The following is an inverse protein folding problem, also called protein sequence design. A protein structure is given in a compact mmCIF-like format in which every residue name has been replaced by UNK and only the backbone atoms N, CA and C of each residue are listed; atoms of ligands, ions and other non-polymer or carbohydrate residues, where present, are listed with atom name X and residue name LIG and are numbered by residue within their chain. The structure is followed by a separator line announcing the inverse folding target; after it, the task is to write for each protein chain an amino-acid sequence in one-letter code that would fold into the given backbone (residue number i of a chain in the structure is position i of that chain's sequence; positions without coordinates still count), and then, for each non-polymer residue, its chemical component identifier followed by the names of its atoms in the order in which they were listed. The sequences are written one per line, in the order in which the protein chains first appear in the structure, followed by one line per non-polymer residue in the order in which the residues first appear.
data_IF_753184447963
#
_entry.id   IF_753184447963
#
_cell.length_a   1.000
_cell.length_b   1.000
_cell.length_c   1.000
_cell.angle_alpha   90.00
_cell.angle_beta   90.00
_cell.angle_gamma   90.00
#
_symmetry.space_group_name_H-M   'P 1'
#
loop_
_entity.id
_entity.type
_entity.pdbx_description
1 polymer ?
#
# COMPACT_ATOMS: atom_id res chain seq x y z
N UNK A 1 58.08 49.99 -31.02
CA UNK A 1 57.84 49.32 -30.33
C UNK A 1 56.72 50.22 -29.46
N UNK A 2 55.13 49.27 -29.48
CA UNK A 2 54.35 49.59 -28.95
C UNK A 2 53.09 48.44 -28.97
N UNK A 3 53.35 47.74 -27.78
CA UNK A 3 52.64 46.63 -27.11
C UNK A 3 51.72 46.69 -26.78
N UNK A 4 50.53 45.81 -28.21
CA UNK A 4 49.59 45.17 -27.83
C UNK A 4 49.08 44.04 -26.61
N UNK A 5 48.49 44.96 -26.05
CA UNK A 5 47.65 43.88 -24.51
C UNK A 5 46.94 43.13 -24.65
N UNK A 6 46.81 41.80 -25.25
CA UNK A 6 45.69 40.73 -25.61
C UNK A 6 44.81 40.81 -24.25
N UNK A 7 43.58 40.94 -23.76
CA UNK A 7 42.49 40.83 -22.94
C UNK A 7 42.31 39.17 -23.31
N UNK A 8 42.80 38.40 -22.08
CA UNK A 8 42.00 37.35 -21.69
C UNK A 8 40.42 37.37 -21.45
N UNK A 9 39.81 37.04 -21.74
CA UNK A 9 38.51 36.67 -21.60
C UNK A 9 38.29 35.38 -21.04
N UNK A 10 38.45 35.22 -19.12
CA UNK A 10 38.63 33.90 -18.90
C UNK A 10 36.93 33.34 -18.88
N UNK A 11 36.18 32.62 -20.01
CA UNK A 11 35.06 31.53 -20.20
C UNK A 11 35.22 30.92 -18.51
N UNK A 12 35.01 31.12 -17.92
CA UNK A 12 34.56 29.79 -16.74
C UNK A 12 33.57 28.99 -17.30
N UNK A 13 33.28 27.66 -17.69
CA UNK A 13 32.44 27.41 -18.27
C UNK A 13 32.32 26.01 -16.77
N UNK A 14 31.27 26.61 -15.98
CA UNK A 14 30.64 25.86 -14.92
C UNK A 14 29.86 24.64 -15.11
N UNK A 15 30.46 23.28 -15.10
CA UNK A 15 30.19 22.18 -15.34
C UNK A 15 29.10 21.82 -14.50
N UNK A 16 28.05 22.30 -14.00
CA UNK A 16 27.13 21.11 -13.40
C UNK A 16 27.36 19.51 -13.19
N UNK A 17 27.89 18.92 -12.45
CA UNK A 17 27.85 17.22 -12.47
C UNK A 17 26.38 17.24 -11.77
N UNK A 18 25.59 16.81 -12.68
CA UNK A 18 24.02 16.37 -11.77
C UNK A 18 24.25 15.24 -12.02
N UNK A 19 24.46 14.46 -10.35
CA UNK A 19 24.70 13.14 -9.75
C UNK A 19 23.12 12.68 -10.26
N UNK A 20 22.35 12.61 -11.12
CA UNK A 20 21.08 12.04 -11.42
C UNK A 20 21.62 10.60 -11.67
N UNK A 21 21.49 9.27 -10.62
CA UNK A 21 21.09 8.16 -10.51
C UNK A 21 20.87 7.92 -11.65
N UNK A 22 20.84 7.56 -13.04
CA UNK A 22 20.46 6.71 -14.10
C UNK A 22 20.70 5.79 -13.84
N UNK A 23 20.01 4.37 -13.53
CA UNK A 23 20.68 2.98 -13.59
C UNK A 23 20.12 3.01 -14.87
N UNK A 24 21.71 2.47 -15.88
CA UNK A 24 21.20 1.95 -17.11
C UNK A 24 20.49 1.19 -17.66
N UNK A 25 19.80 1.22 -18.75
CA UNK A 25 18.17 0.22 -19.09
C UNK A 25 18.95 -1.06 -19.21
N UNK A 26 20.35 -1.20 -19.75
CA UNK A 26 20.48 -2.50 -19.73
C UNK A 26 20.09 -3.57 -18.21
N UNK A 27 20.10 -2.94 -17.49
CA UNK A 27 20.06 -3.60 -15.84
C UNK A 27 18.52 -3.48 -15.45
N UNK A 28 17.41 -3.34 -16.40
CA UNK A 28 15.91 -3.20 -16.02
C UNK A 28 15.81 -4.40 -16.36
N UNK A 29 15.49 -5.32 -15.92
CA UNK A 29 14.49 -6.65 -16.58
C UNK A 29 13.56 -6.11 -17.24
N UNK A 30 13.22 -6.48 -18.20
CA UNK A 30 11.82 -5.48 -19.03
C UNK A 30 10.88 -6.71 -19.13
N UNK A 31 9.47 -6.05 -18.80
CA UNK A 31 8.79 -6.46 -18.60
C UNK A 31 8.11 -8.10 -19.76
N UNK A 32 7.96 -9.64 -19.00
CA UNK A 32 7.09 -10.42 -20.04
C UNK A 32 6.40 -10.30 -20.52
N UNK A 33 6.71 -10.91 -22.04
CA UNK A 33 5.64 -9.99 -23.30
C UNK A 33 4.04 -10.74 -22.72
N UNK A 34 2.88 -10.37 -23.40
CA UNK A 34 1.53 -10.50 -22.52
C UNK A 34 1.24 -11.58 -23.89
N UNK A 35 1.36 -13.38 -22.95
CA UNK A 35 0.39 -14.12 -24.21
C UNK A 35 -0.72 -13.76 -24.14
N UNK A 36 -1.62 -14.43 -25.37
CA UNK A 36 -2.67 -14.15 -25.91
C UNK A 36 -3.53 -15.66 -24.48
N UNK A 37 -5.10 -14.50 -24.30
CA UNK A 37 -5.93 -15.28 -22.94
C UNK A 37 -7.31 -15.10 -23.80
N UNK A 38 -7.78 -16.24 -24.02
CA UNK A 38 -9.15 -16.43 -24.55
C UNK A 38 -10.13 -16.19 -22.92
N UNK A 39 -10.75 -14.80 -23.15
CA UNK A 39 -11.38 -14.47 -21.97
C UNK A 39 -12.55 -15.83 -21.56
N UNK A 40 -12.95 -16.24 -21.00
CA UNK A 40 -13.82 -16.77 -19.95
C UNK A 40 -15.29 -15.98 -19.66
N UNK A 41 -15.12 -14.83 -19.18
CA UNK A 41 -15.81 -14.01 -18.58
C UNK A 41 -15.86 -12.59 -19.23
N UNK A 42 -16.91 -11.58 -19.74
CA UNK A 42 -16.55 -10.44 -19.83
C UNK A 42 -16.72 -9.48 -18.57
N UNK A 43 -15.67 -8.80 -18.85
CA UNK A 43 -15.16 -7.83 -17.58
C UNK A 43 -16.47 -6.38 -18.27
N UNK A 44 -17.07 -6.21 -17.30
CA UNK A 44 -17.73 -5.01 -17.46
C UNK A 44 -17.72 -3.93 -16.56
N UNK A 45 -17.89 -2.66 -17.09
CA UNK A 45 -17.39 -1.62 -16.16
C UNK A 45 -19.18 -1.16 -15.83
N UNK A 46 -19.37 -1.12 -14.61
CA UNK A 46 -20.27 -0.47 -13.92
C UNK A 46 -20.19 1.35 -13.66
N UNK A 47 -19.18 1.60 -13.26
CA UNK A 47 -18.85 3.03 -13.92
C UNK A 47 -17.88 3.69 -13.53
N UNK A 48 -16.88 4.60 -14.29
CA UNK A 48 -15.75 5.57 -13.66
C UNK A 48 -15.25 6.59 -13.46
N UNK A 49 -14.78 7.22 -12.51
CA UNK A 49 -14.87 8.63 -12.18
C UNK A 49 -13.01 9.47 -12.12
N UNK A 50 -12.90 10.03 -12.24
CA UNK A 50 -11.91 10.97 -11.87
C UNK A 50 -11.81 11.52 -10.74
N UNK A 51 -10.89 11.08 -9.97
CA UNK A 51 -10.91 11.67 -8.34
C UNK A 51 -9.82 12.61 -8.48
N UNK A 52 -9.04 12.90 -8.83
CA UNK A 52 -8.32 13.89 -9.13
C UNK A 52 -6.71 13.66 -9.62
N UNK A 53 -5.52 13.93 -8.68
CA UNK A 53 -4.05 13.81 -9.61
C UNK A 53 -3.82 12.45 -8.96
N UNK A 54 -4.03 11.02 -8.32
CA UNK A 54 -3.95 10.17 -7.71
C UNK A 54 -2.30 10.08 -6.63
N UNK A 55 -1.66 9.83 -6.84
CA UNK A 55 -0.29 9.79 -5.85
C UNK A 55 0.53 10.85 -6.66
N UNK A 56 0.50 11.34 -7.70
CA UNK A 56 1.28 12.35 -8.21
C UNK A 56 2.71 11.79 -8.41
N UNK A 57 3.20 10.36 -8.97
CA UNK A 57 4.08 9.62 -9.18
C UNK A 57 4.93 9.73 -7.97
N UNK A 58 4.58 9.56 -6.73
CA UNK A 58 5.00 9.13 -5.45
C UNK A 58 4.44 7.58 -4.87
N UNK A 59 5.22 6.90 -4.27
CA UNK A 59 4.78 5.84 -3.39
C UNK A 59 4.45 6.40 -2.27
N UNK A 60 2.66 6.63 -2.34
CA UNK A 60 1.52 7.03 -1.45
C UNK A 60 0.61 5.85 -1.41
N UNK A 61 0.22 5.98 0.10
CA UNK A 61 -0.79 4.81 0.60
C UNK A 61 -2.14 5.17 -0.15
N UNK A 62 -2.64 5.52 -0.86
CA UNK A 62 -3.86 6.23 -1.50
C UNK A 62 -4.99 4.53 -1.72
N UNK A 63 -5.94 4.21 -1.04
CA UNK A 63 -6.59 3.47 -1.14
C UNK A 63 -7.90 3.57 -0.75
N UNK A 64 -9.11 3.63 -1.62
CA UNK A 64 -10.00 3.63 -1.75
C UNK A 64 -10.94 3.24 -0.34
N UNK A 65 -11.48 4.07 0.65
CA UNK A 65 -12.17 3.63 1.42
C UNK A 65 -13.85 3.25 0.95
N UNK A 66 -14.35 2.32 1.73
CA UNK A 66 -15.54 2.02 1.50
C UNK A 66 -16.65 1.57 2.38
N UNK A 67 -17.85 1.82 2.16
CA UNK A 67 -19.04 1.97 3.10
C UNK A 67 -19.92 0.86 2.35
N UNK A 68 -21.08 0.21 2.53
CA UNK A 68 -21.93 -0.06 1.96
C UNK A 68 -22.71 0.86 1.06
N UNK A 69 -22.62 1.91 1.04
CA UNK A 69 -22.89 2.82 0.03
C UNK A 69 -22.35 3.72 -1.02
N UNK A 70 -21.42 4.17 -0.30
CA UNK A 70 -20.49 5.05 -0.64
C UNK A 70 -18.83 4.57 -0.80
N UNK A 71 -18.19 5.28 -1.68
CA UNK A 71 -16.26 5.04 -1.97
C UNK A 71 -15.86 6.58 -1.69
N UNK A 72 -15.44 7.12 -0.62
CA UNK A 72 -14.23 7.79 -0.42
C UNK A 72 -12.94 7.47 -0.97
N UNK A 73 -12.57 8.61 -1.73
CA UNK A 73 -10.94 8.42 -2.49
C UNK A 73 -10.31 9.93 -2.23
N UNK A 74 -9.02 9.69 -1.90
CA UNK A 74 -8.10 11.20 -2.31
C UNK A 74 -6.66 10.75 -3.12
N UNK A 75 -6.34 12.51 -3.08
CA UNK A 75 -5.46 12.61 -3.99
C UNK A 75 -4.34 13.06 -3.63
N UNK A 76 -2.95 13.20 -3.84
CA UNK A 76 -1.82 13.59 -3.12
C UNK A 76 -1.86 15.82 -2.72
N UNK A 77 -2.55 16.12 -3.61
CA UNK A 77 -2.84 16.90 -3.93
C UNK A 77 -4.14 17.83 -2.36
N UNK A 78 -4.37 17.04 -1.86
CA UNK A 78 -5.45 17.01 -0.72
C UNK A 78 -6.76 17.17 -1.30
N UNK A 79 -7.33 17.11 -2.16
CA UNK A 79 -8.69 16.27 -2.77
C UNK A 79 -8.99 15.33 -2.19
N UNK A 80 -10.38 15.10 -1.54
CA UNK A 80 -10.96 14.04 -1.30
C UNK A 80 -12.82 14.38 -1.75
N UNK A 81 -13.06 13.50 -2.55
CA UNK A 81 -14.27 12.91 -2.89
C UNK A 81 -15.12 12.02 -2.41
N UNK A 82 -16.44 12.11 -2.22
CA UNK A 82 -17.53 10.76 -1.74
C UNK A 82 -18.18 10.58 -2.94
N UNK A 83 -18.44 9.52 -2.80
CA UNK A 83 -18.92 8.83 -4.29
C UNK A 83 -19.59 7.61 -3.90
N UNK A 84 -21.38 7.63 -4.28
CA UNK A 84 -22.16 6.65 -5.05
C UNK A 84 -21.66 5.69 -4.94
N UNK A 85 -21.33 4.41 -4.32
CA UNK A 85 -20.59 3.11 -4.68
C UNK A 85 -21.21 2.04 -5.82
N UNK A 86 -22.74 2.03 -5.99
CA UNK A 86 -23.22 1.61 -7.13
C UNK A 86 -23.62 2.36 -8.43
N UNK A 87 -23.66 3.53 -8.17
CA UNK A 87 -23.82 4.63 -9.56
C UNK A 87 -22.30 5.50 -10.01
N UNK A 88 -21.58 5.51 -8.82
CA UNK A 88 -20.20 6.46 -9.74
C UNK A 88 -20.60 7.87 -9.30
N UNK A 89 -21.40 8.10 -8.90
CA UNK A 89 -22.39 9.59 -8.74
C UNK A 89 -20.98 10.13 -7.44
N UNK A 90 -20.44 11.30 -8.08
CA UNK A 90 -19.90 12.20 -6.99
C UNK A 90 -20.96 12.58 -6.32
N UNK A 91 -20.68 12.47 -5.37
CA UNK A 91 -22.15 13.09 -3.87
C UNK A 91 -21.46 14.55 -3.49
N UNK A 92 -19.73 14.37 -3.11
CA UNK A 92 -19.29 15.56 -2.55
C UNK A 92 -17.96 15.70 -2.53
N UNK A 93 -17.41 17.37 -2.84
CA UNK A 93 -15.96 17.23 -3.08
C UNK A 93 -15.52 18.04 -1.48
N UNK A 94 -14.18 17.72 -1.18
CA UNK A 94 -13.42 18.75 -0.56
C UNK A 94 -12.24 18.86 -0.75
N UNK A 95 -11.68 20.33 -1.12
CA UNK A 95 -10.32 20.37 -1.50
C UNK A 95 -9.66 21.13 0.24
N UNK A 96 -8.69 20.04 0.76
CA UNK A 96 -8.09 20.87 2.11
C UNK A 96 -7.02 21.31 1.93
N UNK A 97 -6.24 21.79 0.49
CA UNK A 97 -5.07 22.56 0.36
C UNK A 97 -3.98 22.02 1.16
N UNK A 98 -3.67 20.57 1.30
CA UNK A 98 -2.69 20.03 2.24
C UNK A 98 -2.22 18.81 1.08
N UNK A 99 -0.96 18.89 1.26
CA UNK A 99 -0.26 16.95 0.87
C UNK A 99 -0.61 16.27 1.46
N UNK A 100 -1.44 15.49 0.82
CA UNK A 100 -1.16 14.16 1.80
C UNK A 100 -1.26 13.09 1.32
N UNK A 101 -0.34 12.02 2.19
CA UNK A 101 0.41 11.18 2.28
C UNK A 101 -0.41 9.60 2.01
N UNK A 102 -1.02 9.54 3.08
CA UNK A 102 -2.42 8.18 2.64
C UNK A 102 -3.66 8.49 3.33
N UNK A 103 -4.63 7.69 2.61
CA UNK A 103 -5.89 7.45 3.41
C UNK A 103 -6.69 7.04 1.91
N UNK A 104 -8.27 7.57 2.23
CA UNK A 104 -8.88 8.15 3.53
C UNK A 104 -8.75 6.44 4.43
N UNK A 105 -8.91 7.05 5.76
CA UNK A 105 -9.31 5.71 6.53
C UNK A 105 -10.89 6.03 6.97
N UNK A 106 -11.71 5.31 7.36
CA UNK A 106 -13.21 5.69 7.40
C UNK A 106 -13.87 4.40 8.42
N UNK A 107 -14.19 5.07 9.38
CA UNK A 107 -14.90 4.44 10.73
C UNK A 107 -16.25 6.09 11.01
N UNK A 108 -17.29 4.72 11.22
CA UNK A 108 -18.09 5.50 11.50
C UNK A 108 -18.60 6.58 10.88
N UNK A 109 -18.98 8.27 11.44
CA UNK A 109 -19.28 9.04 10.50
C UNK A 109 -18.34 10.14 10.00
N UNK A 110 -17.01 9.26 10.27
CA UNK A 110 -15.64 9.86 10.41
C UNK A 110 -14.56 9.34 9.09
N UNK A 111 -13.92 9.92 8.36
CA UNK A 111 -13.19 10.40 7.88
C UNK A 111 -11.64 10.69 8.14
N UNK A 112 -10.38 9.83 8.19
CA UNK A 112 -9.23 9.88 8.56
C UNK A 112 -7.89 10.19 7.59
N UNK A 113 -7.65 10.77 7.37
CA UNK A 113 -6.10 11.29 6.70
C UNK A 113 -4.98 11.86 6.96
N UNK A 114 -3.83 11.43 6.27
CA UNK A 114 -2.36 11.71 6.79
C UNK A 114 -1.67 12.73 6.10
N UNK A 115 -0.70 13.87 6.43
CA UNK A 115 -0.43 14.73 5.27
C UNK A 115 0.82 14.47 5.56
N UNK A 116 1.43 14.89 4.93
CA UNK A 116 3.09 14.98 4.59
C UNK A 116 3.55 15.65 5.34
N UNK A 117 3.21 17.03 6.31
CA UNK A 117 3.62 17.54 7.40
C UNK A 117 3.61 16.33 8.74
N UNK A 118 3.11 15.41 8.69
CA UNK A 118 3.31 15.00 9.96
C UNK A 118 1.69 15.46 10.62
N UNK A 119 0.74 15.84 9.78
CA UNK A 119 -0.51 15.56 10.41
C UNK A 119 -1.60 15.08 10.24
N UNK A 120 -2.45 14.49 10.95
CA UNK A 120 -3.51 13.58 11.11
C UNK A 120 -4.84 14.29 11.44
N UNK A 121 -6.01 13.92 10.11
CA UNK A 121 -6.93 15.05 9.84
C UNK A 121 -8.27 13.96 10.31
N UNK A 122 -8.90 14.44 10.50
CA UNK A 122 -10.36 14.16 10.78
C UNK A 122 -11.51 14.91 10.21
N UNK A 123 -12.42 14.37 9.23
CA UNK A 123 -13.57 15.05 8.43
C UNK A 123 -14.60 14.54 8.70
N UNK A 124 -15.44 15.14 9.20
CA UNK A 124 -17.02 14.23 8.70
C UNK A 124 -17.18 13.74 7.09
N UNK A 125 -18.08 12.52 7.13
CA UNK A 125 -17.93 11.63 6.46
C UNK A 125 -19.12 12.29 5.43
N UNK A 126 -20.15 13.32 5.70
CA UNK A 126 -21.30 13.11 5.35
C UNK A 126 -20.78 14.83 4.26
N UNK A 127 -19.97 15.66 4.94
CA UNK A 127 -19.97 17.02 3.89
C UNK A 127 -18.29 17.11 3.66
N UNK A 128 -17.53 16.28 4.30
CA UNK A 128 -15.59 16.38 4.05
C UNK A 128 -15.21 17.53 4.95
N UNK A 129 -16.44 17.94 6.04
CA UNK A 129 -16.08 19.21 6.99
C UNK A 129 -14.91 19.02 8.09
N UNK A 130 -14.01 19.27 7.63
CA UNK A 130 -12.71 19.52 8.81
C UNK A 130 -13.34 19.16 10.59
N UNK A 131 -13.68 18.30 11.27
CA UNK A 131 -13.59 18.21 12.45
C UNK A 131 -12.19 18.37 13.52
N UNK A 132 -11.09 18.15 13.35
CA UNK A 132 -10.22 18.20 14.43
C UNK A 132 -9.01 17.85 12.57
N UNK A 133 -7.94 18.09 13.76
CA UNK A 133 -6.04 18.18 13.42
C UNK A 133 -5.64 18.32 14.17
N UNK A 134 -4.36 16.63 14.57
CA UNK A 134 -3.42 16.51 15.42
C UNK A 134 -2.69 16.34 14.52
N UNK A 135 -1.64 17.35 14.96
CA UNK A 135 0.44 17.32 14.67
C UNK A 135 0.72 16.25 15.51
N UNK A 136 1.41 15.36 14.45
CA UNK A 136 2.59 14.48 15.47
C UNK A 136 3.83 14.75 14.94
N UNK A 137 4.81 14.25 15.56
CA UNK A 137 5.97 14.41 15.35
C UNK A 137 6.91 14.41 14.29
N UNK A 138 6.16 13.23 13.01
CA UNK A 138 6.56 12.85 12.07
C UNK A 138 5.59 12.65 10.78
N UNK A 139 5.93 12.60 9.27
CA UNK A 139 5.50 12.15 8.43
C UNK A 139 4.98 10.46 9.07
N UNK A 140 3.15 10.84 8.47
CA UNK A 140 2.82 9.63 8.19
C UNK A 140 2.20 8.56 6.74
N UNK A 141 2.79 7.80 6.51
CA UNK A 141 2.91 7.10 5.45
C UNK A 141 2.04 6.02 5.22
N UNK A 142 1.32 5.15 6.43
CA UNK A 142 0.00 4.65 6.43
C UNK A 142 -1.14 4.74 6.39
N UNK A 143 -2.25 4.43 6.10
CA UNK A 143 -4.08 4.62 6.05
C UNK A 143 -4.14 4.80 7.67
N UNK A 144 -4.42 6.26 8.39
CA UNK A 144 -5.05 5.80 10.05
C UNK A 144 -6.04 4.65 10.08
N UNK A 145 -5.92 3.71 10.85
CA UNK A 145 -7.06 2.91 11.46
C UNK A 145 -7.50 3.10 12.56
N UNK A 146 -9.00 3.20 12.47
CA UNK A 146 -10.11 3.74 13.53
C UNK A 146 -10.69 2.61 13.88
N UNK A 147 -11.24 2.64 15.28
CA UNK A 147 -12.22 2.01 16.14
C UNK A 147 -13.27 3.34 16.55
N UNK A 148 -14.43 2.60 17.27
CA UNK A 148 -15.51 3.93 17.83
C UNK A 148 -14.51 4.41 19.06
N UNK A 149 -13.53 3.28 19.64
CA UNK A 149 -12.86 4.17 21.04
C UNK A 149 -11.38 4.60 20.78
N UNK A 150 -10.54 4.18 19.68
CA UNK A 150 -9.53 4.77 19.68
C UNK A 150 -8.91 4.65 18.12
N UNK A 151 -7.97 5.70 17.86
CA UNK A 151 -7.76 5.95 16.65
C UNK A 151 -6.03 5.67 16.35
N UNK A 152 -5.40 4.61 15.45
CA UNK A 152 -4.00 4.34 15.35
C UNK A 152 -3.45 5.15 14.56
N UNK A 153 -2.44 5.58 14.81
CA UNK A 153 -1.71 6.31 13.75
C UNK A 153 -0.02 5.64 13.54
N UNK A 154 0.57 5.19 12.67
CA UNK A 154 2.38 5.40 12.83
C UNK A 154 2.71 6.25 11.70
N UNK A 155 3.79 7.15 12.39
CA UNK A 155 4.67 7.49 11.76
C UNK A 155 6.22 6.77 11.03
N UNK A 156 6.96 7.88 10.15
CA UNK A 156 7.85 6.76 9.46
C UNK A 156 8.98 7.08 10.34
N UNK A 157 9.25 7.93 11.54
CA UNK A 157 10.01 7.87 12.13
C UNK A 157 9.74 6.61 13.69
N UNK A 158 8.81 6.09 13.55
CA UNK A 158 8.73 4.28 14.08
C UNK A 158 8.06 4.79 15.74
N UNK A 159 7.47 6.20 15.34
CA UNK A 159 5.91 6.36 17.08
C UNK A 159 4.67 5.88 15.81
N UNK A 160 4.25 5.33 16.65
CA UNK A 160 2.94 4.53 16.72
C UNK A 160 2.30 5.14 17.65
N UNK A 161 0.82 5.62 17.46
CA UNK A 161 0.22 6.67 18.92
C UNK A 161 -1.06 5.61 18.43
N UNK A 162 -2.17 6.30 19.69
CA UNK A 162 -3.18 5.85 19.82
C UNK A 162 -3.69 6.87 20.38
N UNK A 163 -4.66 7.69 19.46
CA UNK A 163 -5.82 8.64 19.47
C UNK A 163 -7.26 8.60 19.81
N UNK A 164 -7.76 9.91 20.65
CA UNK A 164 -8.77 9.84 20.60
C UNK A 164 -9.60 9.96 19.37
N UNK A 165 -10.47 9.56 18.92
CA UNK A 165 -11.05 9.59 17.60
C UNK A 165 -11.88 11.07 17.07
N UNK A 166 -12.39 11.56 18.72
CA UNK A 166 -13.36 12.89 18.76
C UNK A 166 -12.81 14.10 18.15
N UNK A 167 -11.15 14.08 19.30
CA UNK A 167 -10.67 15.23 19.29
C UNK A 167 -9.22 14.99 18.62
N UNK A 168 -8.74 14.11 18.80
CA UNK A 168 -6.87 13.89 17.96
C UNK A 168 -6.44 13.94 19.37
N UNK A 169 -6.57 14.00 20.04
CA UNK A 169 -6.21 13.70 21.29
C UNK A 169 -4.53 12.59 21.53
N UNK A 170 -3.48 13.03 21.82
CA UNK A 170 -2.87 11.23 21.99
C UNK A 170 -3.40 11.02 23.37
N UNK A 171 -3.58 9.45 23.39
CA UNK A 171 -3.87 8.72 24.44
C UNK A 171 -2.32 7.92 25.09
N UNK A 172 -2.05 7.27 23.88
CA UNK A 172 -0.61 6.29 23.94
C UNK A 172 0.40 6.93 23.11
N UNK A 173 1.41 6.47 23.21
CA UNK A 173 2.86 6.57 22.11
C UNK A 173 3.49 5.50 22.42
N UNK A 174 3.80 4.55 21.76
CA UNK A 174 5.01 3.83 21.47
C UNK A 174 5.61 3.77 20.62
N UNK A 175 7.55 3.93 20.97
CA UNK A 175 8.30 3.86 19.60
C UNK A 175 9.17 2.45 19.58
N UNK A 176 9.28 2.45 17.93
CA UNK A 176 10.53 1.42 17.78
C UNK A 176 11.33 1.55 17.16
N UNK A 177 12.46 1.13 17.20
CA UNK A 177 13.96 0.95 16.70
C UNK A 177 13.30 1.67 14.99
N UNK A 178 14.18 2.57 14.30
CA UNK A 178 14.11 2.79 12.95
C UNK A 178 15.80 2.69 12.66
N UNK A 179 15.91 1.97 11.41
CA UNK A 179 17.29 1.96 11.06
C UNK A 179 17.77 2.90 10.45
N UNK A 180 19.08 3.27 10.35
CA UNK A 180 19.57 4.58 9.34
C UNK A 180 18.60 5.28 8.11
N UNK A 181 18.70 3.74 7.32
CA UNK A 181 18.02 3.82 6.03
C UNK A 181 16.41 2.92 6.07
N UNK A 182 15.39 3.56 5.85
CA UNK A 182 13.89 3.03 5.79
C UNK A 182 13.91 3.07 4.09
N UNK A 183 12.93 1.69 3.39
CA UNK A 183 12.24 2.70 2.81
C UNK A 183 11.17 3.13 3.10
N UNK A 184 10.64 4.28 2.41
CA UNK A 184 9.54 5.00 3.02
C UNK A 184 8.14 4.34 3.02
N UNK A 185 8.24 3.63 3.94
CA UNK A 185 6.99 2.19 4.20
C UNK A 185 6.06 2.44 4.80
N UNK A 186 4.76 1.85 4.76
CA UNK A 186 3.74 2.33 4.50
C UNK A 186 2.59 1.12 5.38
N UNK A 187 3.31 0.14 5.46
CA UNK A 187 2.64 -0.40 6.76
C UNK A 187 2.03 0.07 8.19
N UNK A 188 0.67 0.12 7.40
CA UNK A 188 -0.56 0.75 8.54
C UNK A 188 -0.31 -0.63 9.38
N UNK A 189 -1.14 -0.03 10.89
CA UNK A 189 -1.37 -0.57 11.82
C UNK A 189 -3.06 -1.78 11.47
N UNK A 190 -2.34 -3.04 11.92
CA UNK A 190 -4.26 -4.00 11.57
C UNK A 190 -4.49 -4.03 13.04
N UNK A 191 -5.86 -4.71 13.22
CA UNK A 191 -6.54 -5.04 14.68
C UNK A 191 -6.55 -6.70 14.50
N UNK A 192 -6.49 -7.31 15.81
CA UNK A 192 -6.96 -8.12 16.29
C UNK A 192 -7.56 -8.22 17.92
N UNK A 193 -8.26 -8.82 17.72
CA UNK A 193 -9.35 -8.65 19.15
C UNK A 193 -8.88 -7.17 20.23
N UNK A 194 -8.13 -7.24 20.95
CA UNK A 194 -7.45 -6.24 21.99
C UNK A 194 -5.76 -6.04 21.67
N UNK A 195 -5.39 -6.46 20.57
CA UNK A 195 -4.03 -6.28 19.79
C UNK A 195 -3.87 -4.99 18.96
N UNK A 196 -3.25 -4.32 18.95
CA UNK A 196 -2.46 -3.63 17.67
C UNK A 196 -1.62 -3.97 17.06
N UNK A 197 -1.33 -4.58 16.13
CA UNK A 197 -0.32 -5.01 15.25
C UNK A 197 0.81 -4.38 13.97
N UNK A 198 1.57 -3.94 14.29
CA UNK A 198 2.40 -3.33 13.36
C UNK A 198 3.85 -3.82 12.68
N UNK A 199 4.02 -3.80 11.79
CA UNK A 199 5.35 -4.36 10.90
C UNK A 199 6.14 -2.82 11.58
N UNK A 200 7.68 -2.61 12.08
CA UNK A 200 8.11 -1.99 12.38
C UNK A 200 9.31 -2.24 11.14
N UNK A 201 9.82 -0.81 10.51
CA UNK A 201 10.98 -1.15 9.63
C UNK A 201 12.32 -1.29 10.05
N UNK A 202 12.26 -2.39 11.01
CA UNK A 202 13.63 -3.26 11.31
C UNK A 202 13.55 -4.61 11.15
N UNK A 203 12.45 -5.03 10.57
CA UNK A 203 12.13 -6.64 10.28
C UNK A 203 10.84 -7.26 11.16
N UNK A 204 10.93 -6.39 12.69
CA UNK A 204 9.89 -7.03 13.59
C UNK A 204 8.67 -6.67 12.89
N UNK A 205 7.60 -8.05 13.48
CA UNK A 205 6.09 -7.57 13.69
C UNK A 205 5.62 -7.77 15.31
N UNK A 206 5.47 -6.31 15.62
CA UNK A 206 5.04 -5.81 17.16
C UNK A 206 3.67 -5.87 16.97
N UNK A 207 3.05 -6.09 18.32
CA UNK A 207 1.97 -6.63 18.66
C UNK A 207 1.97 -5.99 20.23
N UNK A 208 0.79 -4.23 20.24
CA UNK A 208 0.49 -3.77 21.22
C UNK A 208 -1.14 -3.78 21.69
N UNK A 209 -0.96 -3.92 22.89
CA UNK A 209 -2.48 -3.45 23.10
C UNK A 209 -3.31 -2.36 23.04
N UNK A 210 -3.75 -2.72 22.49
CA UNK A 210 -4.49 -1.65 21.40
C UNK A 210 -5.24 -0.07 22.94
N UNK A 211 -5.60 -0.83 23.69
CA UNK A 211 -6.02 0.53 24.75
C UNK A 211 -4.54 0.82 25.53
N UNK A 212 -3.59 0.82 26.07
CA UNK A 212 -2.39 1.11 26.84
C UNK A 212 -1.47 1.06 25.39
N UNK A 213 -1.49 0.77 24.86
CA UNK A 213 0.47 0.95 23.64
C UNK A 213 1.06 -0.02 24.34
N UNK A 214 1.00 -0.67 25.20
CA UNK A 214 2.35 -1.62 25.73
C UNK A 214 2.41 -2.68 24.84
N UNK A 215 3.67 -2.73 24.63
CA UNK A 215 4.09 -4.15 24.25
C UNK A 215 3.66 -5.52 24.37
N UNK A 216 2.73 -6.67 23.81
CA UNK A 216 2.35 -7.56 24.47
C UNK A 216 3.41 -8.86 24.02
N UNK A 217 3.59 -8.76 22.75
CA UNK A 217 4.93 -9.54 21.94
C UNK A 217 5.33 -9.16 20.68
N UNK A 218 6.99 -9.28 20.23
CA UNK A 218 7.20 -8.73 19.24
C UNK A 218 7.72 -10.19 18.61
N UNK A 219 7.88 -9.82 17.17
CA UNK A 219 8.72 -11.39 16.82
C UNK A 219 9.77 -10.86 15.53
N UNK A 220 10.98 -11.35 15.02
CA UNK A 220 11.96 -10.82 14.35
C UNK A 220 11.43 -11.91 13.37
N UNK A 221 10.79 -11.24 12.14
CA UNK A 221 10.39 -12.12 10.61
C UNK A 221 11.32 -12.02 9.85
N UNK A 222 12.57 -10.89 9.55
CA UNK A 222 13.29 -10.47 8.26
C UNK A 222 14.31 -10.12 9.62
N UNK A 223 16.01 -10.49 9.39
CA UNK A 223 17.32 -9.78 9.48
C UNK A 223 17.99 -8.87 8.22
N UNK A 224 17.66 -7.52 8.82
CA UNK A 224 18.34 -6.86 7.47
C UNK A 224 20.27 -7.08 7.41
N UNK A 225 20.02 -8.04 5.93
CA UNK A 225 21.43 -9.05 5.61
C UNK A 225 22.10 -7.98 4.32
N UNK A 226 23.20 -7.92 4.39
CA UNK A 226 24.29 -6.72 3.90
C UNK A 226 25.72 -5.99 4.17
N UNK A 227 26.40 -6.20 3.53
CA UNK A 227 27.38 -5.37 3.73
C UNK A 227 27.61 -3.99 3.43
N UNK A 228 26.55 -3.15 2.54
CA UNK A 228 26.26 -2.02 2.56
C UNK A 228 24.69 -1.44 3.37
N UNK A 229 24.81 0.09 3.77
CA UNK A 229 23.57 0.11 3.80
C UNK A 229 22.15 0.13 3.36
N UNK A 230 22.40 0.07 1.54
CA UNK A 230 21.45 -0.21 0.66
C UNK A 230 20.76 -1.81 0.55
N UNK A 231 21.81 -2.42 1.27
CA UNK A 231 21.37 -4.24 1.15
C UNK A 231 20.92 -4.36 2.41
N UNK A 232 20.68 -3.63 3.42
CA UNK A 232 20.48 -3.93 4.66
C UNK A 232 18.73 -3.47 4.74
N UNK A 233 18.15 -2.89 3.72
CA UNK A 233 16.54 -2.56 4.25
C UNK A 233 15.73 -3.44 4.23
N UNK A 234 15.43 -3.94 5.23
CA UNK A 234 14.42 -4.46 5.64
C UNK A 234 13.16 -3.71 6.30
N UNK A 235 11.89 -3.80 4.89
CA UNK A 235 10.69 -3.11 5.47
C UNK A 235 9.45 -4.07 5.17
N UNK A 236 8.58 -4.10 6.53
CA UNK A 236 7.48 -4.77 5.98
C UNK A 236 6.84 -3.35 5.82
N UNK A 237 6.63 -3.26 4.29
CA UNK A 237 5.75 -2.67 3.74
C UNK A 237 4.56 -2.74 3.00
N UNK A 238 4.06 -3.95 3.63
CA UNK A 238 2.61 -4.13 3.36
C UNK A 238 2.01 -4.44 4.80
N UNK A 239 0.59 -4.17 4.94
CA UNK A 239 -0.16 -4.45 5.73
C UNK A 239 -0.40 -5.76 5.89
N UNK A 240 0.04 -6.09 7.23
CA UNK A 240 -0.27 -7.14 8.27
C UNK A 240 -1.97 -8.16 7.66
N UNK A 241 -2.10 -9.30 7.09
CA UNK A 241 -3.53 -9.91 6.89
C UNK A 241 -3.62 -10.88 7.77
N UNK A 242 -4.92 -11.02 8.79
CA UNK A 242 -5.16 -11.28 10.08
C UNK A 242 -6.45 -12.54 9.54
N UNK A 243 -6.35 -13.90 9.67
CA UNK A 243 -7.47 -15.08 9.00
C UNK A 243 -7.54 -15.75 10.71
N UNK A 244 -8.28 -15.48 11.03
CA UNK A 244 -8.56 -16.58 12.40
C UNK A 244 -7.60 -15.68 13.56
N UNK A 245 -6.82 -16.78 13.98
CA UNK A 245 -5.96 -16.31 15.06
C UNK A 245 -4.54 -16.59 14.45
N UNK A 246 -4.28 -16.31 13.64
CA UNK A 246 -3.22 -16.28 12.50
C UNK A 246 -2.75 -14.86 11.67
N UNK A 247 -1.58 -14.60 12.11
CA UNK A 247 -1.04 -13.42 10.81
C UNK A 247 -0.01 -13.35 10.44
N UNK A 248 -0.56 -12.83 9.07
CA UNK A 248 0.50 -13.41 7.91
C UNK A 248 1.12 -12.17 7.44
N UNK A 249 2.61 -11.75 7.10
CA UNK A 249 3.46 -10.83 6.88
C UNK A 249 4.01 -11.04 5.69
N UNK A 250 4.45 -10.22 4.99
CA UNK A 250 5.55 -10.03 3.53
C UNK A 250 6.27 -8.90 4.33
N UNK A 251 7.65 -9.41 4.11
CA UNK A 251 8.77 -8.50 4.42
C UNK A 251 9.78 -8.28 3.14
N UNK A 252 9.78 -6.99 2.73
CA UNK A 252 11.14 -6.36 1.79
C UNK A 252 12.24 -7.50 2.36
N UNK A 253 13.01 -7.69 1.23
CA UNK A 253 14.64 -8.49 1.69
C UNK A 253 14.13 -9.41 2.28
N UNK A 254 12.99 -10.83 2.03
CA UNK A 254 13.20 -11.74 2.99
C UNK A 254 12.30 -12.78 3.01
N UNK A 255 11.04 -12.61 3.35
CA UNK A 255 10.30 -13.41 3.92
C UNK A 255 8.57 -13.02 3.65
N UNK A 256 7.68 -14.54 3.18
CA UNK A 256 6.58 -14.12 3.96
C UNK A 256 6.42 -15.26 4.91
N UNK A 257 5.72 -14.89 5.76
CA UNK A 257 5.90 -15.62 7.63
C UNK A 257 3.67 -15.67 8.11
N UNK A 258 3.77 -16.49 8.80
CA UNK A 258 2.97 -16.68 9.80
C UNK A 258 2.91 -16.77 11.48
N UNK A 259 2.50 -16.27 11.71
CA UNK A 259 2.24 -15.93 13.19
C UNK A 259 1.17 -16.34 13.96
N UNK A 260 1.23 -17.12 15.26
CA UNK A 260 0.34 -17.09 16.17
C UNK A 260 -0.01 -15.94 16.59
N UNK A 261 -1.03 -14.87 16.35
CA UNK A 261 -1.85 -14.13 16.89
C UNK A 261 -1.71 -13.93 18.61
N UNK A 262 -2.12 -14.60 19.11
CA UNK A 262 -2.36 -14.78 20.45
C UNK A 262 -0.68 -14.41 21.36
N UNK A 263 0.41 -15.38 20.74
CA UNK A 263 1.48 -15.68 21.33
C UNK A 263 2.46 -14.69 20.91
N UNK A 264 2.70 -14.65 19.24
CA UNK A 264 3.36 -14.30 18.46
C UNK A 264 4.63 -15.25 18.43
N UNK A 265 4.15 -16.71 18.68
CA UNK A 265 5.13 -17.41 18.22
C UNK A 265 5.55 -17.82 16.44
N UNK A 266 6.01 -17.99 15.88
CA UNK A 266 6.27 -17.66 14.64
C UNK A 266 6.27 -19.27 13.74
N UNK A 267 4.39 -19.41 13.48
CA UNK A 267 4.72 -20.66 13.02
C UNK A 267 4.98 -20.95 11.73
N UNK A 268 5.25 -20.54 10.31
CA UNK A 268 6.30 -20.59 9.74
C UNK A 268 7.39 -19.68 9.11
N UNK A 269 8.07 -20.04 8.10
CA UNK A 269 8.44 -18.63 7.01
C UNK A 269 9.26 -19.39 6.37
N UNK A 270 8.97 -18.64 4.86
CA UNK A 270 9.68 -18.88 3.48
C UNK A 270 10.20 -17.82 3.11
N UNK A 271 10.86 -18.15 2.20
CA UNK A 271 12.26 -16.82 1.51
C UNK A 271 11.53 -16.61 0.41
N UNK A 272 10.84 -15.28 0.74
CA UNK A 272 10.20 -14.65 -0.52
C UNK A 272 10.30 -13.34 -0.44
N UNK A 273 10.42 -12.50 -1.05
CA UNK A 273 10.47 -10.90 -1.52
C UNK A 273 8.83 -10.53 -1.81
N UNK A 274 7.89 -9.73 -1.44
CA UNK A 274 7.21 -9.39 -1.79
C UNK A 274 6.77 -7.49 -1.45
N UNK A 275 6.72 -6.77 -2.34
CA UNK A 275 6.15 -5.26 -2.24
C UNK A 275 4.93 -5.23 -2.30
N UNK A 276 3.82 -5.92 -3.02
CA UNK A 276 2.75 -5.58 -3.11
C UNK A 276 2.06 -5.92 -1.87
N UNK A 277 1.93 -7.03 -1.30
CA UNK A 277 1.39 -7.72 -0.41
C UNK A 277 0.81 -9.08 -0.60
N UNK A 278 -0.07 -9.41 0.32
CA UNK A 278 -0.66 -10.86 0.23
C UNK A 278 -2.36 -10.37 0.54
N UNK A 279 -3.19 -11.56 0.17
CA UNK A 279 -4.36 -11.48 0.44
C UNK A 279 -4.30 -13.46 0.77
N UNK A 280 -5.20 -13.60 1.99
CA UNK A 280 -5.99 -14.59 1.83
C UNK A 280 -7.18 -14.73 1.87
N UNK A 281 -7.18 -15.97 1.41
CA UNK A 281 -8.86 -16.03 0.33
C UNK A 281 -8.95 -17.72 -0.02
N UNK A 282 -10.04 -18.36 0.10
CA UNK A 282 -10.33 -19.72 0.03
C UNK A 282 -9.59 -20.81 0.55
N UNK A 283 -8.98 -20.38 1.87
CA UNK A 283 -8.15 -20.92 2.69
C UNK A 283 -7.09 -21.35 2.61
N UNK A 284 -6.52 -20.27 1.72
CA UNK A 284 -4.92 -20.28 1.02
C UNK A 284 -4.55 -18.66 1.40
N UNK A 285 -3.49 -18.68 0.99
CA UNK A 285 -2.29 -17.27 0.58
C UNK A 285 -1.92 -17.38 -0.43
N UNK A 286 -2.48 -16.07 -0.77
CA UNK A 286 -1.93 -15.23 -2.26
C UNK A 286 -0.97 -14.56 -2.12
N UNK A 287 0.35 -14.49 -2.54
CA UNK A 287 1.14 -13.72 -3.04
C UNK A 287 1.69 -13.06 -4.50
N UNK A 288 1.88 -11.65 -4.21
CA UNK A 288 2.64 -11.57 -5.63
C UNK A 288 4.02 -10.65 -5.34
N UNK A 289 4.81 -11.31 -5.48
CA UNK A 289 6.62 -11.85 -5.43
C UNK A 289 7.28 -10.46 -5.85
N UNK A 290 7.82 -9.87 -5.59
CA UNK A 290 9.45 -8.87 -6.26
C UNK A 290 9.51 -9.05 -7.64
N UNK A 291 9.35 -10.09 -7.93
CA UNK A 291 9.68 -10.52 -9.28
C UNK A 291 8.25 -10.42 -10.38
N UNK A 292 7.42 -9.81 -9.84
CA UNK A 292 6.03 -9.83 -10.44
C UNK A 292 5.15 -12.08 -10.70
N UNK A 293 5.85 -12.59 -9.88
CA UNK A 293 5.07 -14.09 -9.69
C UNK A 293 4.06 -13.92 -8.75
N UNK A 294 3.03 -14.81 -9.44
CA UNK A 294 1.76 -14.83 -8.15
C UNK A 294 2.12 -16.44 -7.83
N UNK A 295 2.05 -16.89 -6.52
CA UNK A 295 2.10 -17.62 -5.70
C UNK A 295 0.43 -17.70 -4.57
N UNK A 296 0.64 -18.94 -5.06
CA UNK A 296 -0.62 -20.35 -3.78
C UNK A 296 0.23 -20.65 -2.98
N UNK A 297 0.05 -20.14 -1.51
CA UNK A 297 0.58 -20.72 -0.30
C UNK A 297 -0.25 -21.69 0.59
N UNK A 298 0.34 -22.86 0.80
CA UNK A 298 -0.77 -23.53 2.38
C UNK A 298 -0.52 -22.36 2.90
N UNK A 299 -1.48 -21.88 3.71
CA UNK A 299 -1.42 -21.12 5.18
C UNK A 299 -0.68 -21.98 6.42
N UNK A 300 -1.07 -22.96 6.29
CA UNK A 300 -0.40 -23.50 7.11
C UNK A 300 1.13 -24.16 7.30
N UNK A 301 1.61 -24.42 6.25
CA UNK A 301 3.01 -24.54 6.00
C UNK A 301 3.87 -23.79 5.23
N UNK A 302 3.39 -22.60 4.57
CA UNK A 302 3.89 -21.73 3.39
C UNK A 302 4.38 -22.91 2.04
N UNK A 303 4.11 -23.69 2.43
CA UNK A 303 4.47 -24.87 0.92
C UNK A 303 3.38 -24.13 -0.24
N UNK A 304 3.92 -24.16 -1.74
CA UNK A 304 3.31 -23.10 -2.61
C UNK A 304 2.56 -24.73 -3.43
N UNK A 305 1.25 -24.33 -3.20
CA UNK A 305 0.51 -25.14 -3.89
C UNK A 305 0.27 -24.86 -5.33
N UNK A 306 0.19 -23.73 -6.04
CA UNK A 306 0.82 -23.43 -7.52
C UNK A 306 1.77 -22.40 -7.58
N UNK A 307 2.38 -21.73 -8.74
CA UNK A 307 3.01 -20.71 -9.73
C UNK A 307 2.70 -19.80 -10.93
N UNK A 308 2.53 -19.23 -10.72
CA UNK A 308 2.01 -18.33 -12.08
C UNK A 308 3.27 -17.07 -12.49
N UNK A 309 4.33 -17.26 -13.29
CA UNK A 309 5.18 -16.14 -14.16
C UNK A 309 5.28 -15.74 -15.31
N UNK A 310 3.80 -15.93 -15.92
CA UNK A 310 3.84 -15.43 -17.08
C UNK A 310 3.26 -13.62 -17.05
N UNK A 311 3.76 -12.80 -16.05
CA UNK A 311 3.41 -11.53 -15.42
C UNK A 311 5.07 -11.21 -14.29
N UNK A 312 5.79 -11.84 -15.08
CA UNK A 312 7.32 -11.12 -14.48
C UNK A 312 7.31 -10.01 -15.05
N UNK A 313 7.92 -9.00 -13.84
CA UNK A 313 8.67 -7.87 -14.22
C UNK A 313 7.35 -6.63 -14.51
N UNK A 314 6.43 -6.97 -14.43
CA UNK A 314 4.82 -5.56 -15.12
C UNK A 314 4.33 -5.08 -13.20
N UNK A 315 5.17 -5.22 -12.53
CA UNK A 315 5.10 -4.09 -11.02
C UNK A 315 3.66 -4.27 -10.80
N UNK A 316 3.14 -5.40 -10.27
CA UNK A 316 2.16 -6.23 -9.86
C UNK A 316 1.75 -5.14 -8.91
N UNK A 317 0.33 -5.13 -8.39
CA UNK A 317 -0.55 -5.03 -7.40
C UNK A 317 -0.04 -6.06 -6.06
N UNK A 318 -1.11 -5.98 -5.37
CA UNK A 318 -1.40 -6.68 -3.92
C UNK A 318 -2.46 -7.93 -5.07
N UNK A 319 -2.50 -9.00 -4.61
CA UNK A 319 -3.85 -10.00 -5.30
C UNK A 319 -4.87 -9.50 -4.28
N UNK A 320 -6.11 -9.11 -5.38
CA UNK A 320 -7.58 -9.38 -4.86
C UNK A 320 -8.23 -10.31 -5.04
N UNK A 321 -8.94 -10.81 -3.98
CA UNK A 321 -9.86 -12.21 -4.45
C UNK A 321 -11.35 -11.63 -4.99
N UNK A 322 -11.85 -12.00 -5.65
CA UNK A 322 -13.27 -11.67 -6.11
C UNK A 322 -14.18 -13.03 -6.84
N UNK A 323 -14.52 -13.17 -6.84
CA UNK A 323 -15.90 -14.39 -6.95
C UNK A 323 -15.13 -15.45 -7.23
N UNK A 324 -14.12 -16.52 -6.33
CA UNK A 324 -13.57 -17.32 -6.85
C UNK A 324 -11.89 -16.88 -7.50
N UNK A 325 -11.79 -15.86 -8.08
CA UNK A 325 -10.50 -15.57 -9.08
C UNK A 325 -9.61 -14.75 -8.01
N UNK A 326 -8.14 -14.49 -8.19
CA UNK A 326 -7.37 -13.50 -8.13
C UNK A 326 -6.87 -12.68 -9.28
N UNK A 327 -7.44 -11.49 -8.81
CA UNK A 327 -7.06 -10.00 -9.55
C UNK A 327 -5.92 -9.26 -9.41
N UNK A 328 -5.05 -9.15 -10.23
CA UNK A 328 -3.47 -8.31 -10.00
C UNK A 328 -3.82 -7.23 -10.82
N UNK A 329 -3.47 -5.72 -10.89
CA UNK A 329 -3.40 -4.98 -11.82
C UNK A 329 -1.53 -4.68 -12.25
N UNK A 330 -1.46 -4.14 -13.45
CA UNK A 330 0.25 -3.73 -13.83
C UNK A 330 0.17 -2.43 -13.83
N UNK A 331 1.89 -1.95 -14.37
CA UNK A 331 1.78 -0.71 -15.14
C UNK A 331 1.92 -0.80 -15.87
N UNK A 332 1.07 -1.36 -16.72
CA UNK A 332 0.71 -1.25 -18.21
C UNK A 332 -0.82 -0.57 -18.22
N UNK A 333 -1.52 -0.72 -17.33
CA UNK A 333 -2.68 -0.40 -16.97
C UNK A 333 -3.83 -1.80 -16.91
N UNK A 334 -2.92 -2.78 -17.18
CA UNK A 334 -4.22 -4.73 -17.71
C UNK A 334 -4.55 -4.69 -16.28
N UNK A 335 -5.89 -5.25 -16.28
CA UNK A 335 -6.21 -6.27 -15.02
C UNK A 335 -5.99 -7.86 -15.79
N UNK A 336 -5.67 -8.61 -14.81
CA UNK A 336 -5.64 -10.04 -15.02
C UNK A 336 -6.39 -10.76 -13.73
N UNK A 337 -6.74 -11.58 -14.41
CA UNK A 337 -7.96 -12.63 -13.95
C UNK A 337 -6.93 -14.18 -14.00
N UNK A 338 -7.09 -14.34 -12.48
CA UNK A 338 -6.54 -16.07 -12.47
C UNK A 338 -7.43 -16.87 -11.52
N UNK A 339 -7.64 -18.17 -12.00
CA UNK A 339 -7.97 -19.02 -11.66
C UNK A 339 -7.47 -19.34 -10.20
N UNK A 340 -8.32 -19.01 -8.66
CA UNK A 340 -7.22 -19.26 -7.40
C UNK A 340 -7.45 -20.74 -7.37
N UNK A 341 -7.55 -21.46 -8.10
CA UNK A 341 -7.57 -22.95 -7.44
C UNK A 341 -6.15 -23.68 -8.38
N UNK A 342 -5.62 -22.61 -9.19
CA UNK A 342 -4.32 -22.98 -10.27
C UNK A 342 -3.81 -22.12 -10.97
N UNK A 343 -3.91 -20.92 -10.84
CA UNK A 343 -3.43 -19.83 -11.16
C UNK A 343 -2.99 -19.52 -12.74
N UNK A 344 -4.24 -19.98 -13.06
CA UNK A 344 -4.49 -19.84 -15.13
C UNK A 344 -5.07 -18.13 -14.93
N UNK A 345 -4.75 -18.30 -16.38
CA UNK A 345 -5.11 -16.91 -16.89
C UNK A 345 -6.68 -17.06 -17.71
N UNK A 346 -7.88 -16.42 -16.82
CA UNK A 346 -9.05 -16.55 -17.26
C UNK A 346 -10.10 -15.71 -18.42
N UNK A 347 -9.00 -14.54 -17.48
CA UNK A 347 -9.43 -13.48 -18.44
C UNK A 347 -8.22 -11.98 -18.49
N UNK A 348 -8.26 -11.15 -19.54
CA UNK A 348 -7.50 -9.79 -19.25
C UNK A 348 -8.01 -9.16 -20.08
N UNK A 349 -8.42 -8.29 -19.10
CA UNK A 349 -8.78 -6.49 -20.16
C UNK A 349 -7.98 -5.63 -19.85
N UNK A 350 -7.01 -4.48 -20.62
CA UNK A 350 -7.12 -3.30 -20.58
C UNK A 350 -7.53 -1.92 -20.37
N UNK A 351 -8.09 -1.70 -18.59
CA UNK A 351 -8.94 -0.80 -18.19
C UNK A 351 -8.44 0.27 -18.72
N UNK A 352 -7.20 0.57 -18.90
CA UNK A 352 -6.97 2.19 -18.99
C UNK A 352 -4.90 2.03 -19.54
N UNK A 353 -4.39 2.99 -19.82
CA UNK A 353 -2.80 3.09 -20.16
C UNK A 353 -1.86 3.62 -18.89
N UNK A 354 -2.87 3.75 -17.14
CA UNK A 354 -2.80 3.97 -16.33
C UNK A 354 -2.21 2.87 -15.34
N UNK A 355 -1.05 3.35 -14.80
CA UNK A 355 -0.58 1.87 -13.93
C UNK A 355 -1.44 2.22 -12.43
N UNK A 356 -1.81 0.61 -12.08
CA UNK A 356 -2.30 -0.15 -10.87
C UNK A 356 -1.20 0.10 -9.76
N UNK A 357 -1.88 0.85 -9.02
CA UNK A 357 -0.54 0.54 -7.50
C UNK A 357 -1.46 0.06 -6.25
N UNK A 358 -2.69 0.58 -6.19
CA UNK A 358 -3.08 -0.05 -4.95
C UNK A 358 -4.21 -1.07 -4.94
N UNK A 359 -4.06 -1.83 -4.12
CA UNK A 359 -4.51 -3.11 -3.65
C UNK A 359 -6.24 -2.82 -4.58
N UNK A 360 -6.48 -3.83 -5.14
CA UNK A 360 -8.17 -3.67 -5.39
C UNK A 360 -8.97 -4.19 -4.48
N UNK A 361 -10.37 -3.64 -4.30
CA UNK A 361 -11.22 -4.01 -3.22
C UNK A 361 -12.48 -4.83 -4.30
N UNK A 362 -12.51 -5.97 -3.77
CA UNK A 362 -13.66 -6.62 -4.16
C UNK A 362 -14.93 -6.40 -3.03
N UNK A 363 -16.08 -6.40 -3.71
CA UNK A 363 -17.33 -5.87 -2.49
C UNK A 363 -18.53 -6.49 -3.10
N UNK A 364 -19.50 -7.11 -2.54
CA UNK A 364 -20.16 -7.61 -3.50
C UNK A 364 -19.77 -8.63 -4.55
N UNK A 365 -20.82 -8.02 -5.47
CA UNK A 365 -20.40 -8.69 -6.78
C UNK A 365 -18.97 -7.33 -7.75
N UNK A 366 -18.48 -6.59 -7.53
CA UNK A 366 -18.34 -5.36 -7.48
C UNK A 366 -16.33 -5.81 -7.55
N UNK A 367 -15.47 -5.10 -8.41
CA UNK A 367 -14.53 -4.62 -7.98
C UNK A 367 -13.52 -3.07 -7.94
N UNK A 368 -13.61 -2.53 -7.06
CA UNK A 368 -12.99 -1.17 -7.01
C UNK A 368 -11.52 -1.26 -7.11
N UNK A 369 -11.09 -0.48 -7.97
CA UNK A 369 -10.01 -0.14 -7.90
C UNK A 369 -8.88 1.37 -8.46
N UNK A 370 -8.45 1.48 -8.04
CA UNK A 370 -7.84 2.98 -8.11
C UNK A 370 -6.27 3.12 -8.95
N UNK A 371 -6.31 4.06 -9.96
CA UNK A 371 -5.04 3.78 -10.62
C UNK A 371 -4.11 5.29 -10.07
N UNK A 372 -2.81 5.07 -10.77
CA UNK A 372 -1.74 5.81 -10.07
C UNK A 372 -1.82 7.80 -10.55
N UNK A 373 -2.98 7.58 -11.54
CA UNK A 373 -3.19 9.17 -12.20
C UNK A 373 -4.79 9.66 -11.12
N UNK A 374 -5.66 8.82 -10.14
CA UNK A 374 -6.76 8.69 -9.53
C UNK A 374 -7.99 8.46 -10.57
N UNK A 375 -8.13 7.12 -11.31
CA UNK A 375 -9.11 7.29 -11.76
C UNK A 375 -9.47 5.81 -11.04
N UNK A 376 -10.75 6.35 -10.61
CA UNK A 376 -11.79 5.10 -9.73
C UNK A 376 -12.42 4.60 -10.50
N UNK A 377 -12.65 3.32 -10.72
CA UNK A 377 -13.44 2.55 -11.08
C UNK A 377 -14.56 1.38 -10.78
N UNK A 378 -15.48 0.69 -10.98
CA UNK A 378 -16.29 -0.04 -10.74
C UNK A 378 -15.84 -1.00 -11.79
N UNK A 379 -15.66 -2.15 -11.41
CA UNK A 379 -16.20 -3.62 -12.61
C UNK A 379 -16.57 -4.61 -12.03
N UNK A 380 -17.50 -5.34 -12.56
CA UNK A 380 -18.00 -6.78 -12.63
C UNK A 380 -17.94 -7.57 -13.47
N UNK A 381 -18.10 -9.24 -13.06
CA UNK A 381 -17.72 -9.82 -14.21
C UNK A 381 -19.31 -10.64 -14.96
N UNK A 382 -19.06 -10.75 -16.02
CA UNK A 382 -20.43 -10.92 -16.57
C UNK A 382 -20.07 -12.80 -17.43
#
# INVERSE_FOLDING_TARGET
MSRIRLLLVVISTFFFLACASDVPPDLLEEPTELSEVEAQFAVKKSWSVNVGYGTGKQRLKFVPALTADEVYAADYKGRIWAIDRKTGKKLWKKDLQKLLSAGPGVRGDRLYLATQEGQLLSLARQDGRLLWSAQLDSELLAIPLATDEQLFAATIDGQIYGLNPTDGSVLWRYATRVPPLTLRGSSGPVLIDNLLLYGAADGRLVALNKISGLPVWDVTISVAEGRSELERIVDIDADPVVFDDTIFVVTYQGHVAAVDAGSGVLLWRREMSSFSGLQVANGELYVTDSSGQIWSLSRRTGAALWKQDGLMFRDLTAPAFHNGLIVVGDKEGYLHWLSADNGDFLARDRIGNDRWLSPMRAVDNELIALSETGKLISLYLE
#
